data_IF_406213293150
#
_entry.id   IF_406213293150
#
_cell.length_a   1.000
_cell.length_b   1.000
_cell.length_c   1.000
_cell.angle_alpha   90.00
_cell.angle_beta   90.00
_cell.angle_gamma   90.00
#
_symmetry.space_group_name_H-M   'P 1'
#
loop_
_entity.id
_entity.type
_entity.pdbx_description
1 polymer ?
#
# COMPACT_ATOMS: atom_id res chain seq x y z
N UNK A 1 -15.33 -31.06 29.93
CA UNK A 1 -14.04 -30.83 29.99
C UNK A 1 -13.94 -30.46 28.68
N UNK A 2 -13.21 -28.64 29.12
CA UNK A 2 -13.23 -27.71 27.87
C UNK A 2 -12.09 -27.87 26.30
N UNK A 3 -12.86 -27.93 25.31
CA UNK A 3 -12.59 -27.64 24.05
C UNK A 3 -12.39 -26.28 23.96
N UNK A 4 -11.79 -25.28 24.06
CA UNK A 4 -12.47 -23.71 23.46
C UNK A 4 -11.19 -22.90 23.85
N UNK A 5 -9.90 -22.74 23.58
CA UNK A 5 -9.37 -22.08 23.89
C UNK A 5 -7.83 -22.25 22.90
N UNK A 6 -8.24 -22.85 21.33
CA UNK A 6 -7.23 -22.54 20.34
C UNK A 6 -7.27 -21.92 19.41
N UNK A 7 -8.17 -21.37 18.70
CA UNK A 7 -8.32 -20.40 17.26
C UNK A 7 -7.68 -18.93 17.57
N UNK A 8 -7.10 -18.21 18.54
CA UNK A 8 -7.21 -17.17 18.05
C UNK A 8 -5.42 -16.55 18.11
N UNK A 9 -4.68 -17.29 17.67
CA UNK A 9 -2.85 -17.28 17.35
C UNK A 9 -2.48 -17.47 16.03
N UNK A 10 -3.51 -17.72 15.04
CA UNK A 10 -2.97 -17.78 13.58
C UNK A 10 -3.45 -16.82 12.50
N UNK A 11 -3.53 -15.88 13.12
CA UNK A 11 -3.87 -14.61 12.76
C UNK A 11 -2.56 -13.56 12.02
N UNK A 12 -1.47 -13.96 12.47
CA UNK A 12 -0.32 -13.16 12.12
C UNK A 12 0.98 -13.36 10.98
N UNK A 13 0.51 -14.67 10.86
CA UNK A 13 1.69 -15.47 9.32
C UNK A 13 1.29 -15.38 8.17
N UNK A 14 0.27 -15.28 7.50
CA UNK A 14 -0.37 -15.34 6.79
C UNK A 14 0.12 -14.73 5.40
N UNK A 15 1.04 -13.93 5.34
CA UNK A 15 1.17 -12.97 3.95
C UNK A 15 2.23 -13.21 3.49
N UNK A 16 3.66 -14.19 4.07
CA UNK A 16 5.12 -14.30 3.57
C UNK A 16 5.16 -14.95 2.53
N UNK A 17 4.55 -16.18 1.90
CA UNK A 17 4.56 -17.07 1.05
C UNK A 17 3.71 -17.02 -0.41
N UNK A 18 3.14 -15.68 -0.70
CA UNK A 18 2.81 -15.73 -2.07
C UNK A 18 3.51 -15.08 -3.18
N UNK A 19 4.95 -14.98 -2.53
CA UNK A 19 6.25 -14.23 -3.18
C UNK A 19 7.27 -15.52 -3.29
N UNK A 20 7.33 -16.52 -3.22
CA UNK A 20 8.44 -17.83 -3.13
C UNK A 20 8.32 -18.54 -3.98
N UNK A 21 7.14 -18.77 -5.03
CA UNK A 21 6.93 -19.46 -5.53
C UNK A 21 7.52 -19.10 -7.39
N UNK A 22 8.47 -17.91 -7.72
CA UNK A 22 8.82 -17.43 -8.51
C UNK A 22 10.75 -17.32 -8.16
N UNK A 23 10.91 -17.92 -6.96
CA UNK A 23 12.29 -17.76 -7.00
C UNK A 23 13.26 -19.27 -7.08
N UNK A 24 12.71 -20.03 -7.55
CA UNK A 24 13.34 -20.89 -8.37
C UNK A 24 14.44 -20.93 -9.61
N UNK A 25 13.88 -19.81 -10.21
CA UNK A 25 14.46 -19.92 -11.45
C UNK A 25 15.42 -18.86 -12.00
N UNK A 26 16.15 -17.87 -10.92
CA UNK A 26 16.80 -16.85 -11.20
C UNK A 26 18.18 -17.29 -10.80
N UNK A 27 18.88 -17.53 -11.17
CA UNK A 27 20.55 -17.39 -11.48
C UNK A 27 20.83 -16.58 -12.05
N UNK A 28 21.30 -15.37 -11.12
CA UNK A 28 22.33 -14.64 -11.61
C UNK A 28 22.04 -13.42 -11.13
N UNK A 29 23.03 -12.97 -10.09
CA UNK A 29 23.53 -11.69 -9.66
C UNK A 29 22.95 -10.40 -9.73
N UNK A 30 22.78 -9.71 -8.78
CA UNK A 30 22.14 -8.27 -7.79
C UNK A 30 20.66 -8.54 -8.30
N UNK A 31 19.77 -8.42 -7.35
CA UNK A 31 18.29 -7.60 -6.99
C UNK A 31 17.92 -8.76 -6.60
N UNK A 32 18.13 -10.06 -6.54
CA UNK A 32 17.14 -11.14 -6.29
C UNK A 32 16.50 -11.09 -5.15
N UNK A 33 14.99 -10.60 -4.92
CA UNK A 33 14.04 -10.76 -3.61
C UNK A 33 15.12 -11.28 -2.39
N UNK A 34 14.73 -10.98 -1.25
CA UNK A 34 14.99 -11.60 -0.21
C UNK A 34 16.84 -12.07 -0.16
N UNK A 35 17.49 -10.74 -0.49
CA UNK A 35 19.18 -10.91 -0.64
C UNK A 35 19.73 -9.61 0.05
N UNK A 36 20.18 -9.39 0.84
CA UNK A 36 20.88 -8.11 1.69
C UNK A 36 20.77 -6.98 0.58
N UNK A 37 21.37 -7.72 -0.45
CA UNK A 37 21.32 -6.05 -1.76
C UNK A 37 20.38 -5.92 -1.97
N UNK A 38 19.22 -6.57 -2.35
CA UNK A 38 18.17 -6.31 -2.19
C UNK A 38 17.31 -5.45 -1.02
N UNK A 39 17.50 -5.89 -0.31
CA UNK A 39 17.16 -4.89 1.15
C UNK A 39 17.74 -3.52 1.20
N UNK A 40 18.49 -3.58 0.88
CA UNK A 40 19.24 -2.00 0.79
C UNK A 40 19.09 -1.59 -0.17
N UNK A 41 19.26 -1.89 -1.41
CA UNK A 41 18.51 -1.07 -2.67
C UNK A 41 17.43 -0.57 -2.59
N UNK A 42 15.94 -1.07 -1.74
CA UNK A 42 15.12 -1.29 -1.13
C UNK A 42 14.56 -0.34 -0.31
N UNK A 43 16.10 -0.05 0.89
CA UNK A 43 15.95 1.08 1.64
C UNK A 43 15.97 2.12 1.00
N UNK A 44 16.91 2.34 0.54
CA UNK A 44 17.51 3.53 -0.33
C UNK A 44 16.57 3.97 -1.37
N UNK A 45 15.26 3.51 -1.86
CA UNK A 45 14.28 3.71 -2.78
C UNK A 45 14.84 3.50 -3.81
N UNK A 46 16.45 2.74 -4.24
CA UNK A 46 16.58 2.22 -5.45
C UNK A 46 15.43 1.06 -5.67
N UNK A 47 14.81 1.05 -7.05
CA UNK A 47 13.31 0.40 -6.99
C UNK A 47 14.37 -0.74 -8.32
N UNK A 48 13.98 -1.88 -8.25
CA UNK A 48 13.97 -2.34 -9.63
C UNK A 48 13.13 -2.41 -10.51
N UNK A 49 12.75 -1.20 -10.92
CA UNK A 49 12.57 -0.82 -12.12
C UNK A 49 13.17 0.76 -12.66
N UNK A 50 14.30 0.20 -13.18
CA UNK A 50 15.49 1.11 -13.95
C UNK A 50 14.59 2.59 -14.06
N UNK A 51 13.84 3.22 -14.25
CA UNK A 51 13.04 4.40 -14.34
C UNK A 51 11.87 5.34 -13.42
N UNK A 52 12.21 6.13 -13.29
CA UNK A 52 11.26 7.01 -12.13
C UNK A 52 10.71 8.09 -12.42
N UNK A 53 9.31 8.36 -12.21
CA UNK A 53 8.72 9.86 -12.73
C UNK A 53 8.69 10.02 -11.11
N UNK A 54 9.14 11.86 -10.96
CA UNK A 54 9.05 12.32 -9.63
C UNK A 54 7.67 13.27 -9.41
N UNK A 55 7.73 13.37 -8.24
CA UNK A 55 6.75 14.41 -7.66
C UNK A 55 7.60 15.42 -7.73
N UNK A 56 6.95 16.52 -6.85
CA UNK A 56 7.66 17.69 -6.25
C UNK A 56 7.19 17.53 -5.09
N UNK A 57 7.56 18.69 -4.08
CA UNK A 57 7.25 18.98 -2.82
C UNK A 57 6.07 19.91 -2.90
N UNK A 58 5.14 20.10 -2.27
CA UNK A 58 3.96 20.94 -2.02
C UNK A 58 4.54 22.55 -1.57
N UNK A 59 4.43 22.98 -2.23
CA UNK A 59 4.51 24.57 -2.18
C UNK A 59 4.21 25.48 -0.79
N UNK A 60 3.47 24.54 -0.40
CA UNK A 60 2.98 24.69 1.23
C UNK A 60 3.25 23.63 1.92
N UNK A 61 4.05 23.34 2.64
CA UNK A 61 4.33 22.64 3.58
C UNK A 61 3.73 22.25 4.96
N UNK A 62 2.75 21.00 5.05
CA UNK A 62 2.22 20.72 6.38
C UNK A 62 2.96 20.34 7.64
N UNK A 63 2.77 21.40 8.67
CA UNK A 63 3.62 21.19 9.84
C UNK A 63 3.76 20.03 10.66
N UNK A 64 4.92 19.52 10.91
CA UNK A 64 4.73 18.17 12.05
C UNK A 64 5.69 18.86 12.69
N UNK A 65 5.28 18.51 13.84
CA UNK A 65 5.98 18.95 15.51
C UNK A 65 6.65 17.87 15.93
N UNK A 66 7.93 18.57 16.71
CA UNK A 66 8.63 16.81 17.00
C UNK A 66 8.37 17.35 18.39
N UNK A 67 7.76 16.18 19.37
CA UNK A 67 7.73 16.14 20.79
C UNK A 67 8.60 16.15 21.65
N UNK A 68 8.91 16.42 23.04
CA UNK A 68 9.69 16.79 23.79
C UNK A 68 10.48 15.45 24.06
N UNK A 69 11.44 15.47 24.39
CA UNK A 69 12.21 14.77 24.98
C UNK A 69 12.09 13.75 26.16
N UNK A 70 11.10 14.15 26.48
CA UNK A 70 10.71 13.49 28.00
C UNK A 70 9.36 12.38 27.42
N UNK A 71 8.78 12.90 26.50
CA UNK A 71 7.63 11.70 26.12
C UNK A 71 8.00 10.77 25.29
N UNK A 72 9.27 11.03 24.07
CA UNK A 72 10.46 10.39 23.18
C UNK A 72 10.82 9.29 24.24
N UNK A 73 11.58 9.83 25.44
CA UNK A 73 12.54 9.02 26.29
C UNK A 73 10.59 7.45 27.02
N UNK A 74 9.91 8.63 27.03
CA UNK A 74 8.90 7.16 27.57
C UNK A 74 8.22 6.11 26.75
N UNK A 75 8.55 6.23 25.54
CA UNK A 75 8.35 5.55 24.36
C UNK A 75 8.93 4.62 24.26
N UNK A 76 10.79 5.39 24.26
CA UNK A 76 11.84 4.57 23.76
C UNK A 76 12.14 2.36 24.13
N UNK A 77 11.66 2.38 25.58
CA UNK A 77 11.54 1.49 25.75
C UNK A 77 10.20 -0.24 25.33
N UNK A 78 9.17 1.11 24.75
CA UNK A 78 8.36 0.14 24.47
C UNK A 78 8.74 0.05 23.01
N UNK A 79 9.58 0.63 22.21
CA UNK A 79 9.75 0.69 20.84
C UNK A 79 10.71 -0.54 20.66
N UNK A 80 12.01 0.01 21.71
CA UNK A 80 13.10 -0.91 21.89
C UNK A 80 13.23 -2.12 22.12
N UNK A 81 12.25 -2.61 22.62
CA UNK A 81 11.20 -4.14 23.04
C UNK A 81 11.14 -4.78 21.53
N UNK A 82 10.53 -3.80 20.51
CA UNK A 82 9.62 -4.48 19.72
C UNK A 82 10.57 -4.23 18.59
N UNK A 83 11.46 -3.61 18.32
CA UNK A 83 12.65 -3.21 17.48
C UNK A 83 13.41 -4.40 17.00
N UNK A 84 13.11 -5.19 15.76
CA UNK A 84 14.31 -6.04 15.57
C UNK A 84 14.98 -5.68 14.41
N UNK A 85 16.37 -5.03 14.70
CA UNK A 85 17.32 -4.69 14.01
C UNK A 85 18.04 -5.55 12.63
N UNK A 86 17.37 -6.51 12.68
CA UNK A 86 17.49 -7.59 11.81
C UNK A 86 16.13 -6.81 10.41
N UNK A 87 15.47 -6.96 10.87
CA UNK A 87 14.61 -6.42 9.51
C UNK A 87 13.79 -4.99 10.24
N UNK A 88 13.80 -4.59 11.10
CA UNK A 88 13.52 -3.32 11.36
C UNK A 88 14.11 -2.16 10.97
N UNK A 89 14.16 -1.37 9.78
CA UNK A 89 15.08 -0.02 9.51
C UNK A 89 14.33 0.96 9.79
N UNK A 90 13.13 1.13 9.87
CA UNK A 90 12.14 2.51 10.39
C UNK A 90 11.07 2.65 10.92
N UNK A 91 10.75 3.20 12.17
CA UNK A 91 9.55 2.91 12.95
C UNK A 91 9.66 4.75 13.74
N UNK A 92 8.13 5.54 13.30
CA UNK A 92 7.85 6.38 13.46
C UNK A 92 6.48 6.39 14.22
N UNK A 93 6.44 7.05 15.40
CA UNK A 93 5.20 7.40 15.76
C UNK A 93 4.92 8.55 15.50
N UNK A 94 3.40 8.44 15.28
CA UNK A 94 3.11 10.13 15.31
C UNK A 94 1.30 10.43 15.86
N UNK A 95 1.44 11.66 16.73
CA UNK A 95 -0.02 11.62 17.02
C UNK A 95 -0.44 12.90 17.10
N UNK A 96 -1.73 13.34 16.25
CA UNK A 96 -1.59 14.64 16.51
C UNK A 96 -1.00 15.54 15.41
N UNK A 97 0.04 15.02 14.67
CA UNK A 97 1.06 15.73 13.86
C UNK A 97 1.72 15.92 14.58
N UNK A 98 2.01 15.43 15.60
CA UNK A 98 3.00 15.52 16.69
C UNK A 98 4.01 14.21 16.57
N UNK A 99 5.69 14.14 15.89
CA UNK A 99 6.25 13.05 16.54
C UNK A 99 6.83 12.63 17.66
N UNK A 100 5.94 12.10 18.18
CA UNK A 100 6.04 11.07 19.69
C UNK A 100 7.32 10.44 19.78
N UNK A 101 7.75 9.48 18.57
CA UNK A 101 8.74 8.74 18.59
C UNK A 101 9.14 8.57 17.41
N UNK A 102 10.46 8.23 17.06
CA UNK A 102 11.51 7.88 15.97
C UNK A 102 12.48 7.08 16.13
N UNK A 103 12.67 5.85 15.35
CA UNK A 103 13.68 4.96 15.50
C UNK A 103 14.33 4.75 14.45
N UNK A 104 15.56 4.85 14.15
CA UNK A 104 16.04 4.52 12.65
C UNK A 104 17.23 3.21 13.01
N UNK A 105 17.43 2.53 12.04
CA UNK A 105 18.27 1.25 12.09
C UNK A 105 19.80 2.32 11.24
N UNK A 106 20.30 2.84 12.02
CA UNK A 106 21.90 3.92 10.97
C UNK A 106 22.79 2.88 10.37
N UNK A 107 22.63 1.49 10.22
CA UNK A 107 23.68 0.82 9.50
C UNK A 107 22.70 0.93 8.38
N UNK A 108 21.35 1.10 8.07
CA UNK A 108 20.73 0.86 6.93
C UNK A 108 20.06 1.95 6.08
N UNK A 109 19.59 2.49 6.97
CA UNK A 109 19.15 4.22 6.08
C UNK A 109 19.28 5.12 7.87
N UNK A 110 18.85 6.44 7.55
CA UNK A 110 19.28 7.94 7.81
C UNK A 110 18.31 8.53 7.67
N UNK A 111 18.03 9.57 8.07
CA UNK A 111 16.68 10.72 8.35
C UNK A 111 16.57 11.59 6.84
N UNK A 112 17.80 10.83 5.81
CA UNK A 112 17.77 11.39 4.31
C UNK A 112 17.15 10.45 3.25
N UNK A 113 17.14 9.29 3.59
CA UNK A 113 16.31 8.09 2.91
C UNK A 113 15.03 8.06 2.46
N UNK A 114 14.66 7.46 1.28
CA UNK A 114 13.85 7.25 0.67
C UNK A 114 12.90 6.30 0.32
N UNK A 115 13.07 5.11 1.17
CA UNK A 115 12.69 4.19 1.35
C UNK A 115 11.26 3.63 0.15
N UNK A 116 11.13 2.59 -0.30
CA UNK A 116 10.29 2.18 -1.09
C UNK A 116 9.18 1.98 -0.92
N UNK A 117 7.73 2.43 -1.36
CA UNK A 117 6.43 1.78 -0.48
C UNK A 117 6.09 0.27 -0.71
N UNK A 118 7.13 -0.16 -1.55
CA UNK A 118 6.12 -1.05 -2.35
C UNK A 118 4.69 -0.93 -2.78
N UNK A 119 3.43 -2.33 -1.96
CA UNK A 119 2.18 -1.71 -2.35
C UNK A 119 1.14 -1.53 -1.89
N UNK A 120 1.99 0.14 -0.71
CA UNK A 120 1.31 0.82 -0.04
C UNK A 120 0.86 1.91 -1.47
N UNK A 121 1.87 2.29 -2.11
CA UNK A 121 1.48 2.45 -3.07
C UNK A 121 0.09 2.69 -4.26
N UNK A 122 -0.58 1.70 -3.55
CA UNK A 122 -1.91 1.04 -4.21
C UNK A 122 -2.91 2.15 -3.68
N UNK A 123 -3.01 2.10 -1.74
CA UNK A 123 -3.92 3.04 -1.42
C UNK A 123 -3.62 3.97 -2.09
N UNK A 124 -2.44 5.14 -1.92
CA UNK A 124 -2.49 6.08 -2.92
C UNK A 124 -3.40 6.55 -4.22
N UNK A 125 -3.44 4.91 -5.08
CA UNK A 125 -4.18 5.13 -6.24
C UNK A 125 -5.88 5.14 -5.85
N UNK A 126 -6.00 4.45 -4.76
CA UNK A 126 -7.50 4.64 -4.59
C UNK A 126 -7.51 5.89 -4.43
N UNK A 127 -6.56 6.70 -3.23
CA UNK A 127 -6.86 8.19 -2.91
C UNK A 127 -7.22 9.07 -4.18
N UNK A 128 -6.12 8.53 -5.07
CA UNK A 128 -6.69 9.74 -6.64
C UNK A 128 -7.30 9.13 -7.27
N UNK A 129 -8.52 8.07 -7.15
CA UNK A 129 -9.57 7.52 -7.31
C UNK A 129 -10.48 8.42 -6.54
N UNK A 130 -10.51 8.39 -5.61
CA UNK A 130 -11.80 9.19 -4.64
C UNK A 130 -11.45 10.42 -4.99
N UNK A 131 -10.49 11.10 -5.40
CA UNK A 131 -10.41 13.19 -5.39
C UNK A 131 -11.05 12.86 -7.31
N UNK A 132 -10.62 12.29 -8.05
CA UNK A 132 -11.39 12.08 -9.16
C UNK A 132 -12.87 12.17 -9.35
N UNK A 133 -13.65 11.46 -8.61
CA UNK A 133 -14.58 11.50 -8.15
C UNK A 133 -15.39 13.03 -7.40
N UNK A 134 -14.70 13.28 -6.53
CA UNK A 134 -15.17 14.72 -5.92
C UNK A 134 -15.11 15.64 -6.55
N UNK A 135 -13.88 15.73 -7.95
CA UNK A 135 -13.85 16.69 -8.99
C UNK A 135 -14.72 16.35 -10.80
N UNK A 136 -15.63 15.28 -9.75
CA UNK A 136 -16.68 15.25 -11.03
C UNK A 136 -16.34 14.73 -12.30
N UNK A 137 -14.77 14.33 -12.15
CA UNK A 137 -14.61 13.23 -13.42
C UNK A 137 -14.98 11.97 -13.75
N UNK A 138 -15.36 11.30 -12.34
CA UNK A 138 -16.16 10.14 -12.27
C UNK A 138 -17.20 10.38 -11.19
N UNK A 139 -18.69 9.70 -11.77
CA UNK A 139 -19.96 10.24 -11.16
C UNK A 139 -19.71 9.64 -9.83
N UNK A 140 -19.56 8.18 -9.72
CA UNK A 140 -19.62 7.60 -8.74
C UNK A 140 -18.73 6.05 -8.84
N UNK A 141 -18.49 4.90 -7.58
CA UNK A 141 -17.83 4.14 -7.95
C UNK A 141 -18.46 2.81 -7.90
N UNK A 142 -19.89 2.63 -8.51
CA UNK A 142 -21.22 1.76 -9.33
C UNK A 142 -20.78 1.68 -10.89
N UNK A 143 -20.19 2.87 -11.43
CA UNK A 143 -19.87 3.02 -12.49
C UNK A 143 -19.22 1.78 -12.85
N UNK A 144 -19.00 1.07 -14.37
CA UNK A 144 -18.03 0.14 -15.05
C UNK A 144 -17.19 1.15 -15.26
N UNK A 145 -15.83 0.88 -15.38
CA UNK A 145 -14.24 1.58 -15.29
C UNK A 145 -14.70 1.72 -16.80
N UNK A 146 -15.23 0.82 -18.13
CA UNK A 146 -15.23 1.18 -19.03
C UNK A 146 -15.70 2.62 -19.54
N UNK A 147 -16.45 3.17 -19.11
CA UNK A 147 -17.63 4.30 -18.86
C UNK A 147 -16.57 5.38 -18.76
N UNK A 148 -15.48 5.41 -17.96
CA UNK A 148 -14.48 6.53 -18.48
C UNK A 148 -13.01 6.24 -18.79
N UNK A 149 -12.95 4.61 -19.39
CA UNK A 149 -11.60 4.32 -20.00
C UNK A 149 -11.56 3.76 -20.99
N UNK A 150 -11.38 4.27 -22.20
CA UNK A 150 -11.56 3.63 -23.58
C UNK A 150 -10.44 2.33 -23.21
N UNK A 151 -9.46 2.29 -22.98
CA UNK A 151 -8.14 1.52 -23.32
C UNK A 151 -9.00 0.10 -22.24
N UNK A 152 -10.29 0.39 -21.30
CA UNK A 152 -10.19 -0.80 -20.40
C UNK A 152 -11.47 -1.58 -21.59
N UNK A 153 -12.12 -0.57 -22.85
CA UNK A 153 -13.18 -1.79 -23.35
C UNK A 153 -12.70 -2.86 -23.69
N UNK A 154 -13.81 -3.92 -23.47
CA UNK A 154 -13.78 -5.26 -23.87
C UNK A 154 -12.82 -5.98 -23.07
N UNK A 155 -12.37 -5.87 -22.15
CA UNK A 155 -11.62 -6.27 -20.51
C UNK A 155 -12.65 -6.49 -19.66
N UNK A 156 -12.78 -7.75 -19.34
CA UNK A 156 -12.96 -7.54 -17.38
C UNK A 156 -12.99 -6.81 -16.47
N UNK A 157 -11.69 -6.10 -16.97
CA UNK A 157 -11.93 -5.05 -15.87
C UNK A 157 -12.57 -3.89 -16.44
N UNK A 158 -12.60 -3.56 -17.66
CA UNK A 158 -13.82 -2.47 -17.91
C UNK A 158 -15.03 -2.80 -18.01
N UNK A 159 -15.09 -4.05 -17.76
CA UNK A 159 -16.64 -4.20 -17.54
C UNK A 159 -16.75 -4.32 -15.80
N UNK A 160 -15.71 -4.21 -15.29
CA UNK A 160 -16.13 -4.51 -13.62
C UNK A 160 -16.52 -3.09 -13.10
N UNK A 161 -17.12 -2.74 -12.14
CA UNK A 161 -17.14 -2.02 -11.13
C UNK A 161 -16.16 -1.07 -11.01
N UNK A 162 -16.26 0.03 -10.72
CA UNK A 162 -15.17 0.42 -9.55
C UNK A 162 -14.49 0.37 -8.29
N UNK A 163 -15.78 0.06 -7.88
CA UNK A 163 -15.55 -0.44 -6.21
C UNK A 163 -15.35 -1.67 -6.58
N UNK A 164 -15.19 -2.40 -7.29
CA UNK A 164 -14.99 -4.04 -7.29
C UNK A 164 -13.41 -4.00 -7.77
N UNK A 165 -12.86 -3.23 -8.85
CA UNK A 165 -11.28 -2.74 -8.49
C UNK A 165 -10.99 -2.47 -7.26
N UNK A 166 -11.65 -1.18 -6.97
CA UNK A 166 -10.82 -0.75 -5.63
C UNK A 166 -10.80 -1.49 -4.52
N UNK A 167 -12.14 -2.69 -4.44
CA UNK A 167 -11.78 -4.23 -3.72
C UNK A 167 -11.39 -5.11 -3.62
N UNK A 168 -10.34 -5.17 -4.51
CA UNK A 168 -9.39 -6.68 -5.45
C UNK A 168 -10.50 -7.63 -5.82
N UNK A 169 -12.03 -7.28 -6.30
CA UNK A 169 -12.67 -8.09 -6.28
C UNK A 169 -13.26 -8.35 -7.53
N UNK A 170 -12.49 -7.62 -9.10
CA UNK A 170 -12.82 -7.77 -10.55
C UNK A 170 -13.08 -9.14 -10.78
N UNK A 171 -12.73 -9.99 -10.27
CA UNK A 171 -12.99 -11.29 -10.87
C UNK A 171 -11.93 -12.04 -12.22
N UNK A 172 -10.99 -10.89 -12.34
CA UNK A 172 -10.16 -10.88 -13.51
C UNK A 172 -8.81 -11.60 -13.15
N UNK A 173 -8.12 -11.92 -14.39
CA UNK A 173 -7.04 -12.63 -13.97
C UNK A 173 -6.29 -13.93 -12.95
N UNK A 174 -6.80 -14.89 -13.74
CA UNK A 174 -7.21 -15.94 -12.62
C UNK A 174 -5.83 -16.73 -12.20
N UNK A 175 -6.18 -16.90 -11.05
CA UNK A 175 -4.99 -17.46 -9.99
C UNK A 175 -4.50 -18.73 -10.74
N UNK A 176 -3.59 -18.36 -10.65
CA UNK A 176 -2.44 -19.72 -10.38
C UNK A 176 -2.05 -20.76 -8.84
N UNK A 177 -2.20 -21.46 -8.37
CA UNK A 177 -1.87 -21.93 -6.84
C UNK A 177 -0.65 -22.45 -6.69
N UNK A 178 -0.10 -21.82 -5.49
CA UNK A 178 1.42 -22.61 -5.07
C UNK A 178 1.19 -24.02 -4.51
N UNK A 179 2.11 -24.74 -4.32
CA UNK A 179 2.58 -26.18 -3.53
C UNK A 179 1.67 -25.43 -2.28
N UNK A 180 1.72 -24.54 -1.58
CA UNK A 180 0.49 -24.81 -0.12
C UNK A 180 -0.52 -24.18 -0.54
N UNK A 181 -1.46 -24.07 -1.73
CA UNK A 181 -2.56 -24.00 -1.88
C UNK A 181 -2.98 -22.12 -2.27
N UNK A 182 -1.94 -21.35 -1.99
CA UNK A 182 -1.88 -19.95 -2.16
C UNK A 182 -2.38 -19.61 -3.54
N UNK A 183 -3.82 -18.78 -3.65
CA UNK A 183 -4.03 -17.99 -5.28
C UNK A 183 -2.65 -17.17 -5.50
N UNK A 184 -2.03 -17.06 -6.49
CA UNK A 184 -1.74 -15.45 -7.05
C UNK A 184 -2.23 -15.52 -8.15
N UNK A 185 -2.74 -14.27 -8.80
CA UNK A 185 -2.82 -13.72 -10.09
C UNK A 185 -1.89 -14.06 -10.89
N UNK A 186 -2.35 -15.12 -12.11
CA UNK A 186 -1.39 -15.70 -12.77
C UNK A 186 -0.46 -14.29 -13.69
N UNK A 187 -1.02 -13.41 -14.24
CA UNK A 187 0.22 -12.80 -15.00
C UNK A 187 1.29 -11.90 -14.14
N UNK A 188 0.32 -11.58 -12.44
CA UNK A 188 1.15 -11.17 -11.74
C UNK A 188 2.28 -11.80 -11.00
N UNK A 189 2.70 -13.25 -11.24
CA UNK A 189 3.45 -14.06 -11.15
C UNK A 189 4.34 -13.79 -12.14
N UNK A 190 4.17 -13.82 -13.46
CA UNK A 190 5.21 -13.83 -14.48
C UNK A 190 5.42 -12.66 -14.34
N UNK A 191 5.12 -11.71 -14.02
CA UNK A 191 5.48 -9.95 -14.59
C UNK A 191 6.15 -9.35 -13.28
N UNK A 192 6.42 -10.13 -11.86
CA UNK A 192 7.47 -10.23 -10.71
C UNK A 192 8.14 -10.27 -11.33
N UNK A 193 8.56 -11.95 -11.78
CA UNK A 193 9.27 -12.31 -12.25
C UNK A 193 10.29 -11.68 -13.11
N UNK A 194 10.01 -11.01 -14.04
CA UNK A 194 10.35 -10.09 -15.06
C UNK A 194 10.93 -8.56 -14.67
N UNK A 195 10.00 -8.32 -13.85
CA UNK A 195 10.36 -7.06 -12.67
C UNK A 195 11.40 -7.13 -12.28
N UNK A 196 11.78 -8.35 -11.28
CA UNK A 196 13.05 -8.57 -10.79
C UNK A 196 14.79 -8.73 -11.60
N UNK A 197 14.11 -8.79 -12.77
CA UNK A 197 15.54 -8.91 -13.99
C UNK A 197 15.97 -7.85 -14.24
N UNK A 198 14.73 -6.21 -14.14
CA UNK A 198 14.58 -5.34 -14.43
C UNK A 198 14.96 -4.97 -15.60
N UNK A 199 13.74 -6.23 -16.45
CA UNK A 199 13.12 -5.85 -17.66
C UNK A 199 11.21 -5.51 -17.73
N UNK A 200 11.37 -4.83 -17.11
CA UNK A 200 9.43 -4.06 -17.08
C UNK A 200 9.49 -3.61 -18.24
N UNK A 201 9.55 -4.19 -19.38
CA UNK A 201 8.73 -3.65 -21.14
C UNK A 201 7.77 -3.90 -21.26
N UNK A 202 6.86 -4.60 -20.68
CA UNK A 202 5.32 -4.58 -21.09
C UNK A 202 4.64 -3.39 -20.93
N UNK A 203 3.79 -3.17 -21.81
CA UNK A 203 2.84 -2.04 -21.88
C UNK A 203 1.74 -3.08 -21.00
N UNK A 204 0.98 -2.42 -19.95
CA UNK A 204 0.20 -2.58 -19.12
C UNK A 204 -1.10 -3.37 -20.01
N UNK A 205 -2.04 -2.25 -20.71
CA UNK A 205 -3.11 -2.79 -21.26
C UNK A 205 -2.94 -4.06 -22.17
N UNK A 206 -1.26 -4.37 -23.04
CA UNK A 206 -1.28 -5.76 -23.38
C UNK A 206 -1.09 -6.87 -22.45
N UNK A 207 -0.98 -6.34 -21.09
CA UNK A 207 -0.76 -7.25 -19.74
C UNK A 207 -2.00 -7.77 -19.42
N UNK A 208 -3.12 -7.09 -19.34
CA UNK A 208 -4.53 -7.15 -19.29
C UNK A 208 -5.29 -7.59 -20.03
N UNK A 209 -4.63 -7.42 -21.14
CA UNK A 209 -5.92 -8.11 -22.72
C UNK A 209 -5.08 -9.62 -22.43
N UNK A 210 -3.91 -9.93 -22.23
CA UNK A 210 -3.40 -11.43 -22.29
C UNK A 210 -3.88 -12.03 -20.89
N UNK A 211 -4.12 -11.21 -19.82
CA UNK A 211 -4.47 -11.46 -18.61
C UNK A 211 -6.25 -11.83 -18.12
N UNK A 212 -6.56 -11.53 -19.21
CA UNK A 212 -8.62 -11.37 -19.64
C UNK A 212 -9.19 -12.66 -19.42
N UNK A 213 -9.29 -13.65 -17.75
CA UNK A 213 -9.65 -14.55 -17.86
C UNK A 213 -10.39 -14.45 -16.64
N UNK A 214 -11.63 -14.30 -16.42
CA UNK A 214 -12.58 -14.47 -15.32
C UNK A 214 -12.04 -15.64 -14.53
N UNK A 215 -12.24 -15.74 -13.26
CA UNK A 215 -12.30 -16.80 -12.39
C UNK A 215 -13.43 -17.04 -11.99
N UNK A 216 -13.87 -15.52 -11.20
CA UNK A 216 -15.26 -15.44 -10.67
C UNK A 216 -16.06 -13.93 -11.29
N UNK A 217 -17.53 -14.20 -10.78
CA UNK A 217 -18.14 -12.70 -11.37
C UNK A 217 -17.78 -11.89 -10.13
N UNK A 218 -17.52 -10.44 -11.07
CA UNK A 218 -17.07 -9.57 -10.21
C UNK A 218 -17.96 -8.78 -9.02
N UNK A 219 -17.02 -8.71 -8.08
CA UNK A 219 -17.42 -8.33 -6.43
C UNK A 219 -17.51 -9.43 -5.67
N UNK A 220 -17.99 -10.49 -6.45
CA UNK A 220 -18.20 -11.68 -5.45
C UNK A 220 -16.71 -12.61 -5.07
N UNK A 221 -15.54 -12.63 -5.40
CA UNK A 221 -14.70 -13.06 -4.64
C UNK A 221 -13.09 -12.15 -4.57
N UNK A 222 -12.76 -11.66 -3.55
CA UNK A 222 -11.61 -10.91 -3.19
C UNK A 222 -10.38 -11.61 -3.77
N UNK A 223 -9.47 -11.58 -4.83
CA UNK A 223 -8.27 -11.93 -5.18
C UNK A 223 -6.93 -10.40 -5.12
N UNK A 224 -6.36 -10.56 -4.16
CA UNK A 224 -4.75 -9.61 -4.17
C UNK A 224 -4.72 -9.46 -5.87
N UNK A 225 -4.37 -8.61 -6.55
CA UNK A 225 -4.32 -8.23 -8.18
C UNK A 225 -3.91 -7.02 -8.41
N UNK A 226 -2.65 -6.84 -8.29
CA UNK A 226 -1.85 -6.07 -9.25
C UNK A 226 -2.71 -4.90 -10.40
N UNK A 227 -2.64 -5.57 -11.58
CA UNK A 227 -3.73 -5.25 -12.18
C UNK A 227 -5.14 -4.71 -12.38
N UNK A 228 -5.97 -4.50 -11.25
CA UNK A 228 -7.28 -4.24 -10.68
C UNK A 228 -6.62 -2.81 -10.17
N UNK A 229 -5.17 -2.47 -9.58
CA UNK A 229 -5.07 -1.21 -9.26
C UNK A 229 -4.53 -0.93 -10.79
N UNK A 230 -4.28 -1.07 -11.83
CA UNK A 230 -3.55 -0.41 -12.65
C UNK A 230 -4.80 -0.16 -13.49
N UNK A 231 -5.44 -0.60 -13.55
CA UNK A 231 -6.93 -0.61 -14.27
C UNK A 231 -7.53 0.88 -13.37
N UNK A 232 -7.13 0.65 -12.23
CA UNK A 232 -8.02 2.57 -11.20
C UNK A 232 -7.01 3.37 -11.82
N UNK A 233 -5.68 3.23 -12.23
CA UNK A 233 -4.60 4.43 -12.85
C UNK A 233 -4.86 5.15 -14.11
N UNK A 234 -5.40 4.01 -14.77
CA UNK A 234 -5.78 4.39 -16.43
C UNK A 234 -7.13 4.96 -16.31
N UNK A 235 -8.05 4.39 -15.23
CA UNK A 235 -9.63 5.33 -14.92
C UNK A 235 -8.91 6.46 -14.63
N UNK A 236 -8.10 6.90 -13.77
CA UNK A 236 -7.79 8.40 -13.08
C UNK A 236 -7.43 9.05 -14.48
N UNK A 237 -6.31 8.61 -15.15
CA UNK A 237 -6.27 9.48 -16.29
C UNK A 237 -6.67 9.55 -17.40
N UNK A 238 -7.77 8.47 -18.06
CA UNK A 238 -8.81 8.90 -19.13
C UNK A 238 -9.68 9.63 -18.23
N UNK A 239 -10.40 9.33 -17.05
CA UNK A 239 -11.64 10.08 -16.91
C UNK A 239 -11.22 11.82 -16.34
N UNK A 240 -9.86 12.33 -16.16
CA UNK A 240 -9.65 13.64 -15.60
C UNK A 240 -8.40 13.97 -16.94
N UNK A 241 -8.60 13.30 -18.20
CA UNK A 241 -7.19 13.34 -19.23
C UNK A 241 -6.22 14.11 -18.75
N UNK A 242 -5.52 13.58 -17.68
CA UNK A 242 -4.48 14.26 -17.22
C UNK A 242 -3.11 12.79 -16.91
N UNK A 243 -2.37 13.11 -16.68
CA UNK A 243 -1.38 11.86 -16.71
C UNK A 243 -1.33 11.28 -15.40
N UNK A 244 -1.39 10.54 -14.41
CA UNK A 244 -1.81 10.39 -13.41
C UNK A 244 -0.79 10.83 -12.20
N UNK A 245 0.47 10.40 -12.66
CA UNK A 245 1.21 10.91 -11.81
C UNK A 245 1.00 12.35 -11.52
N UNK A 246 0.98 13.32 -12.78
CA UNK A 246 0.81 15.17 -12.45
C UNK A 246 -0.80 15.63 -11.53
N UNK A 247 -1.65 14.69 -11.77
CA UNK A 247 -3.05 14.19 -11.28
C UNK A 247 -2.97 14.00 -9.48
N UNK A 248 -2.15 12.86 -9.52
CA UNK A 248 -1.74 12.44 -8.10
C UNK A 248 -0.78 13.27 -7.54
N UNK A 249 0.03 13.69 -7.64
CA UNK A 249 0.85 15.66 -7.34
C UNK A 249 0.31 16.38 -6.64
N UNK A 250 -0.66 17.13 -7.64
CA UNK A 250 -1.91 17.97 -7.46
C UNK A 250 -3.00 17.81 -6.36
N UNK A 251 -4.05 16.22 -6.57
CA UNK A 251 -4.69 16.31 -5.35
C UNK A 251 -4.06 15.75 -4.60
N UNK A 252 -3.46 14.75 -4.54
CA UNK A 252 -2.69 14.30 -3.01
C UNK A 252 -1.37 14.34 -2.39
N UNK A 253 -0.51 14.82 -3.08
CA UNK A 253 0.95 14.84 -2.34
C UNK A 253 1.26 16.43 -2.64
N UNK A 254 0.69 17.28 -3.39
CA UNK A 254 0.58 18.93 -2.87
C UNK A 254 -0.31 19.26 -1.61
N UNK A 255 -1.61 18.45 -1.87
CA UNK A 255 -2.84 18.28 -0.60
C UNK A 255 -2.41 18.33 0.59
N UNK A 256 -1.78 16.87 0.74
CA UNK A 256 -1.32 16.81 1.91
C UNK A 256 -0.30 17.72 2.79
N UNK A 257 0.43 18.38 2.01
CA UNK A 257 1.48 19.41 2.45
C UNK A 257 2.78 18.76 2.01
N UNK A 258 3.22 18.04 1.66
CA UNK A 258 4.57 17.01 1.40
C UNK A 258 5.58 18.13 1.47
N UNK A 259 6.61 17.48 2.12
CA UNK A 259 7.63 17.97 2.69
C UNK A 259 8.88 18.09 1.55
N UNK A 260 9.04 16.89 1.03
CA UNK A 260 9.37 16.82 0.25
C UNK A 260 8.94 16.06 -1.37
N UNK A 261 9.77 15.99 -2.16
CA UNK A 261 9.13 15.56 -3.42
C UNK A 261 9.49 13.40 -3.37
N UNK A 262 9.08 13.01 -4.07
CA UNK A 262 8.87 11.81 -3.76
C UNK A 262 8.79 11.09 -5.81
N UNK A 263 9.40 9.50 -5.80
CA UNK A 263 9.05 9.10 -6.98
C UNK A 263 8.47 8.05 -7.50
N UNK A 264 7.80 7.76 -8.16
CA UNK A 264 7.35 6.59 -8.75
C UNK A 264 8.11 5.84 -9.99
N UNK A 265 7.92 4.42 -9.90
CA UNK A 265 8.50 3.50 -11.16
C UNK A 265 7.52 3.62 -12.48
N UNK A 266 8.20 3.25 -13.26
CA UNK A 266 7.24 3.53 -14.49
C UNK A 266 7.91 2.25 -15.20
N UNK A 267 7.19 2.12 -16.55
CA UNK A 267 7.84 0.63 -17.56
C UNK A 267 8.21 1.48 -18.29
N UNK A 268 8.79 1.07 -19.45
CA UNK A 268 9.93 1.66 -20.36
C UNK A 268 9.15 2.55 -21.48
N UNK A 269 7.38 2.33 -21.46
CA UNK A 269 7.04 3.56 -22.20
C UNK A 269 6.10 4.45 -21.66
N UNK A 270 6.96 4.66 -20.33
CA UNK A 270 6.58 5.89 -19.15
C UNK A 270 5.24 5.57 -18.49
N UNK A 271 4.63 4.19 -18.33
CA UNK A 271 3.35 4.37 -17.38
C UNK A 271 3.45 3.75 -16.09
N UNK A 272 3.28 4.84 -15.23
CA UNK A 272 3.38 4.24 -13.98
C UNK A 272 3.08 3.08 -13.47
N UNK A 273 3.80 2.19 -12.37
CA UNK A 273 3.14 0.83 -11.95
C UNK A 273 2.55 1.38 -10.92
N UNK A 274 1.30 1.87 -10.85
CA UNK A 274 0.83 2.39 -9.92
C UNK A 274 0.50 1.14 -8.62
N UNK A 275 0.74 0.14 -8.87
CA UNK A 275 0.43 -1.00 -8.17
C UNK A 275 1.64 -1.07 -6.78
N UNK A 276 2.82 -0.59 -6.83
CA UNK A 276 4.37 -0.16 -6.34
C UNK A 276 4.78 0.99 -6.39
N UNK A 277 5.83 0.92 -5.68
CA UNK A 277 7.05 1.64 -5.94
C UNK A 277 6.80 3.30 -6.01
N UNK A 278 6.34 3.73 -5.14
CA UNK A 278 6.74 4.89 -4.75
C UNK A 278 7.78 5.26 -3.59
N UNK A 279 8.77 5.86 -3.77
CA UNK A 279 9.72 6.45 -2.89
C UNK A 279 8.58 7.29 -2.50
N UNK A 280 9.10 7.63 -0.89
CA UNK A 280 9.41 8.98 0.38
C UNK A 280 10.21 9.18 1.14
N UNK A 281 10.13 10.45 1.46
CA UNK A 281 10.35 10.52 2.79
C UNK A 281 9.66 10.13 4.00
N UNK A 282 10.10 9.51 5.13
CA UNK A 282 9.41 8.38 5.95
C UNK A 282 8.52 9.86 6.86
N UNK A 283 9.05 11.19 6.76
CA UNK A 283 7.74 12.20 7.51
C UNK A 283 6.80 12.43 6.75
N UNK A 284 6.83 12.12 5.21
CA UNK A 284 6.12 12.67 3.92
C UNK A 284 4.64 11.39 4.35
N UNK A 285 5.10 10.40 4.41
CA UNK A 285 4.25 9.32 5.14
C UNK A 285 3.57 9.46 6.74
N UNK A 286 3.85 9.92 7.46
CA UNK A 286 3.12 10.34 8.25
C UNK A 286 2.32 11.74 7.97
N UNK A 287 2.92 12.78 7.61
CA UNK A 287 1.99 13.39 6.77
C UNK A 287 0.40 13.32 5.70
N UNK A 288 1.00 12.30 5.21
CA UNK A 288 -0.25 11.44 4.44
C UNK A 288 -1.41 10.69 5.31
N UNK A 289 -0.64 9.93 6.52
CA UNK A 289 -1.35 9.48 7.34
C UNK A 289 -2.28 10.66 8.23
N UNK A 290 -1.93 11.82 8.74
CA UNK A 290 -2.87 12.27 9.20
C UNK A 290 -3.50 13.25 8.57
N UNK A 291 -3.15 13.37 7.17
CA UNK A 291 -4.07 14.37 6.37
C UNK A 291 -5.58 12.75 5.89
N UNK A 292 -5.48 11.75 5.88
CA UNK A 292 -6.02 10.74 5.41
C UNK A 292 -7.06 10.89 7.09
N UNK A 293 -6.33 10.93 8.36
CA UNK A 293 -7.26 10.57 9.02
C UNK A 293 -8.50 12.00 9.49
N UNK A 294 -7.64 13.48 8.87
CA UNK A 294 -8.01 14.36 9.30
C UNK A 294 -9.65 14.76 7.99
N UNK A 295 -9.23 14.38 6.66
CA UNK A 295 -10.03 14.33 5.56
C UNK A 295 -11.15 13.38 5.90
N UNK A 296 -11.08 11.89 6.41
CA UNK A 296 -11.90 11.16 6.55
C UNK A 296 -13.14 11.95 7.70
N UNK A 297 -12.56 12.38 8.37
CA UNK A 297 -13.26 13.36 9.56
C UNK A 297 -14.23 14.15 9.26
N UNK A 298 -14.25 14.75 8.46
CA UNK A 298 -14.96 15.72 7.67
C UNK A 298 -16.11 15.47 6.96
N UNK A 299 -17.02 15.98 6.61
CA UNK A 299 -18.34 15.44 6.09
C UNK A 299 -18.31 16.67 4.57
N UNK A 300 -17.53 15.73 4.39
CA UNK A 300 -16.86 15.86 2.33
C UNK A 300 -17.17 15.40 1.62
N UNK A 301 -17.17 15.55 0.14
CA UNK A 301 -17.36 14.15 -0.45
C UNK A 301 -16.09 13.06 -0.68
N UNK A 302 -14.46 13.88 -0.23
CA UNK A 302 -13.49 12.96 0.11
C UNK A 302 -13.46 12.54 1.26
N UNK A 303 -13.88 13.01 2.30
CA UNK A 303 -14.31 12.47 3.60
C UNK A 303 -15.30 11.16 3.60
N UNK A 304 -16.58 11.48 2.76
CA UNK A 304 -17.57 9.93 2.64
C UNK A 304 -16.63 9.01 2.02
N UNK A 305 -16.01 8.88 0.50
CA UNK A 305 -15.61 8.22 -0.06
C UNK A 305 -14.06 7.57 0.96
N UNK A 306 -12.98 8.41 1.85
CA UNK A 306 -12.34 7.74 2.82
C UNK A 306 -13.06 7.06 3.66
N UNK A 307 -14.23 7.49 4.18
CA UNK A 307 -15.21 6.77 5.54
C UNK A 307 -15.43 4.76 4.94
N UNK A 308 -16.25 5.32 3.45
CA UNK A 308 -16.17 3.72 2.51
C UNK A 308 -15.15 3.26 2.60
N UNK A 309 -13.77 3.68 1.97
CA UNK A 309 -12.78 3.14 1.56
C UNK A 309 -12.29 2.01 3.16
N UNK A 310 -12.52 2.80 4.43
CA UNK A 310 -11.75 2.15 5.64
C UNK A 310 -13.09 0.93 6.36
N UNK A 311 -14.12 1.01 5.27
CA UNK A 311 -15.09 0.06 5.92
C UNK A 311 -15.14 -1.29 5.30
N UNK A 312 -15.37 -2.87 5.36
CA UNK A 312 -15.04 -3.85 5.01
C UNK A 312 -16.10 -3.76 3.44
N UNK A 313 -15.23 -3.80 2.05
CA UNK A 313 -15.94 -3.87 0.88
C UNK A 313 -15.71 -5.43 0.39
N UNK A 314 -14.48 -5.93 0.70
CA UNK A 314 -14.05 -7.39 0.16
C UNK A 314 -14.06 -8.39 1.41
N UNK A 315 -13.58 -9.93 1.43
CA UNK A 315 -12.38 -10.62 1.95
C UNK A 315 -11.59 -10.68 1.00
N UNK A 316 -10.46 -10.42 1.09
CA UNK A 316 -9.16 -10.64 0.08
C UNK A 316 -8.63 -12.25 0.41
N UNK A 317 -8.59 -13.21 0.09
CA UNK A 317 -8.00 -14.61 -0.18
C UNK A 317 -6.52 -14.46 0.23
N UNK A 318 -5.66 -14.96 1.33
CA UNK A 318 -4.67 -15.20 2.04
C UNK A 318 -4.29 -16.51 1.83
N UNK A 319 -2.56 -16.96 1.43
CA UNK A 319 -2.04 -17.89 1.38
C UNK A 319 -2.57 -18.61 3.11
N UNK A 320 -3.02 -17.89 4.17
CA UNK A 320 -2.99 -18.87 5.09
C UNK A 320 -4.29 -18.24 6.29
N UNK A 321 -5.58 -17.86 5.11
CA UNK A 321 -6.92 -17.38 5.27
C UNK A 321 -7.28 -16.41 4.65
N UNK A 322 -7.99 -15.31 5.01
CA UNK A 322 -8.15 -14.29 4.48
C UNK A 322 -8.49 -12.53 5.27
N UNK A 323 -8.42 -11.76 4.97
CA UNK A 323 -8.32 -10.58 5.31
C UNK A 323 -9.17 -9.29 4.68
N UNK A 324 -9.82 -8.68 6.02
CA UNK A 324 -10.74 -7.71 5.23
C UNK A 324 -10.53 -6.46 4.86
N UNK A 325 -10.48 -6.38 3.55
CA UNK A 325 -10.29 -5.07 2.61
C UNK A 325 -11.46 -4.08 2.16
N UNK A 326 -10.69 -2.82 2.74
CA UNK A 326 -11.85 -1.58 1.90
C UNK A 326 -11.43 -1.45 0.01
N UNK A 327 -11.35 -0.19 0.08
CA UNK A 327 -10.68 0.71 -1.34
C UNK A 327 -9.12 0.61 -0.79
N UNK A 328 -8.53 -0.46 -1.79
CA UNK A 328 -7.01 -0.55 -1.66
C UNK A 328 -6.03 -0.27 0.07
N UNK A 329 -7.19 -0.60 0.80
CA UNK A 329 -6.92 -0.45 2.25
C UNK A 329 -7.36 -1.83 2.94
N UNK A 330 -6.34 -2.07 3.88
CA UNK A 330 -6.14 -3.21 4.42
C UNK A 330 -6.77 -3.23 6.05
N UNK A 331 -7.61 -3.90 6.57
CA UNK A 331 -8.66 -3.34 7.97
C UNK A 331 -8.56 -4.01 8.92
N UNK A 332 -8.83 -3.36 10.43
CA UNK A 332 -8.10 -4.27 11.59
C UNK A 332 -6.56 -4.86 11.62
N UNK A 333 -5.54 -4.08 11.12
CA UNK A 333 -4.43 -4.13 10.84
C UNK A 333 -3.67 -3.88 12.28
N UNK A 334 -4.19 -3.75 13.47
CA UNK A 334 -3.92 -3.96 14.72
C UNK A 334 -4.62 -3.28 15.91
N UNK A 335 -5.78 -3.48 15.97
CA UNK A 335 -6.94 -3.05 16.45
C UNK A 335 -7.98 -3.05 15.27
N UNK A 336 -9.81 -2.71 16.29
CA UNK A 336 -10.90 -2.66 15.77
C UNK A 336 -11.01 -2.01 15.01
N UNK A 337 -10.47 -0.72 15.84
CA UNK A 337 -10.58 0.74 14.89
C UNK A 337 -9.27 0.67 14.15
N UNK A 338 -8.37 -0.03 13.58
CA UNK A 338 -7.59 0.48 12.38
C UNK A 338 -7.56 0.05 11.49
N UNK A 339 -6.35 0.98 10.79
CA UNK A 339 -6.22 0.43 8.91
C UNK A 339 -5.31 0.95 8.39
N UNK A 340 -4.95 0.49 7.78
CA UNK A 340 -3.69 0.62 7.08
C UNK A 340 -3.12 0.37 5.87
N UNK A 341 -1.98 0.99 5.17
CA UNK A 341 -1.58 0.73 3.84
C UNK A 341 -0.46 -0.12 4.10
N UNK A 342 -0.60 -1.47 3.16
CA UNK A 342 0.70 -2.38 3.00
C UNK A 342 1.69 -2.54 2.30
N UNK A 343 2.41 -2.93 2.57
CA UNK A 343 3.58 -2.98 1.36
C UNK A 343 4.75 -4.27 1.83
N UNK A 344 5.17 -5.51 0.63
CA UNK A 344 5.69 -6.23 0.37
C UNK A 344 7.14 -5.96 1.63
N UNK A 345 7.56 -7.05 2.90
CA UNK A 345 8.70 -6.93 3.35
C UNK A 345 8.31 -6.14 4.97
N UNK A 346 7.03 -5.77 5.12
CA UNK A 346 6.83 -5.25 6.14
C UNK A 346 6.47 -3.60 6.22
N UNK A 347 6.32 -3.08 4.85
CA UNK A 347 6.04 -1.56 4.90
C UNK A 347 4.36 -1.59 5.42
N UNK A 348 4.39 -0.37 6.11
CA UNK A 348 3.23 -0.34 6.85
C UNK A 348 3.18 1.36 7.01
N UNK A 349 1.85 2.42 6.52
CA UNK A 349 1.25 3.08 7.18
C UNK A 349 -0.05 2.44 8.00
N UNK A 350 0.25 2.62 9.29
CA UNK A 350 -1.06 2.32 10.12
C UNK A 350 -1.38 3.13 10.82
N UNK A 351 -3.18 3.53 10.80
CA UNK A 351 -3.61 4.85 11.22
C UNK A 351 -5.20 4.19 12.16
N UNK A 352 -5.30 4.90 13.35
CA UNK A 352 -6.28 4.67 14.35
C UNK A 352 -7.66 6.18 14.57
N UNK A 353 -8.31 6.15 13.87
CA UNK A 353 -9.60 6.90 13.73
C UNK A 353 -9.82 7.43 15.18
N UNK A 354 -10.09 6.74 16.32
CA UNK A 354 -10.35 6.94 17.62
C UNK A 354 -9.47 7.56 18.28
N UNK A 355 -8.02 7.25 18.12
CA UNK A 355 -7.12 7.58 19.01
C UNK A 355 -6.22 8.91 18.09
N UNK A 356 -6.11 8.92 16.88
CA UNK A 356 -5.54 10.11 16.74
C UNK A 356 -3.81 9.49 16.01
N UNK A 357 -3.48 8.44 16.36
CA UNK A 357 -2.28 7.66 16.34
C UNK A 357 -1.87 7.29 14.48
N UNK A 358 -0.70 7.77 13.95
CA UNK A 358 -0.35 7.29 12.86
C UNK A 358 1.29 6.59 13.33
N UNK A 359 1.35 5.38 12.76
CA UNK A 359 2.66 4.92 12.61
C UNK A 359 3.27 4.50 11.07
N UNK A 360 4.39 4.67 10.99
CA UNK A 360 4.90 4.33 9.85
C UNK A 360 6.58 3.39 10.28
N UNK A 361 5.88 2.43 9.21
CA UNK A 361 7.34 1.16 9.36
C UNK A 361 7.88 0.99 8.03
N UNK A 362 9.16 0.90 8.07
CA UNK A 362 9.89 0.30 7.31
C UNK A 362 10.80 -0.61 7.36
N UNK A 363 10.65 -1.91 7.02
CA UNK A 363 11.15 -3.60 7.33
C UNK A 363 11.39 -4.04 6.10
N UNK A 364 12.15 -5.67 6.04
CA UNK A 364 12.41 -6.27 5.03
C UNK A 364 12.13 -7.64 5.21
N UNK A 365 10.80 -7.93 6.51
CA UNK A 365 10.38 -9.16 6.87
C UNK A 365 8.86 -8.55 7.31
N UNK A 366 8.02 -9.27 7.24
CA UNK A 366 6.57 -9.36 8.10
C UNK A 366 6.41 -10.02 9.19
N UNK A 367 7.15 -10.85 9.30
CA UNK A 367 7.94 -11.66 10.92
C UNK A 367 7.89 -10.51 11.98
N UNK A 368 8.67 -9.51 11.76
CA UNK A 368 8.58 -8.90 12.95
C UNK A 368 7.37 -8.30 12.68
N UNK A 369 6.42 -8.05 11.90
CA UNK A 369 5.38 -7.00 12.84
C UNK A 369 4.09 -7.62 13.80
N UNK A 370 4.40 -8.65 14.20
CA UNK A 370 3.50 -8.90 15.32
C UNK A 370 4.30 -8.13 16.98
N UNK A 371 5.52 -7.67 17.32
CA UNK A 371 6.04 -6.88 18.26
C UNK A 371 5.60 -5.59 17.94
N UNK A 372 5.66 -5.16 16.54
CA UNK A 372 5.42 -4.00 16.77
C UNK A 372 3.93 -3.38 16.26
N UNK A 373 2.83 -4.48 16.21
CA UNK A 373 1.53 -4.23 16.48
C UNK A 373 0.86 -4.35 18.04
N UNK A 374 1.65 -4.94 18.73
CA UNK A 374 1.95 -5.25 20.39
C UNK A 374 2.11 -3.71 21.01
N UNK A 375 3.42 -3.10 20.65
CA UNK A 375 3.70 -1.77 20.74
C UNK A 375 2.53 -1.18 20.47
N UNK A 376 2.26 -0.89 18.79
CA UNK A 376 1.12 0.06 18.72
C UNK A 376 -0.22 0.00 19.51
N UNK A 377 -0.62 -1.55 19.83
CA UNK A 377 -1.73 -1.49 20.83
C UNK A 377 -1.16 -0.50 21.95
N UNK A 378 -0.23 -0.75 22.89
CA UNK A 378 0.32 0.09 24.42
C UNK A 378 0.04 1.21 23.90
N UNK A 379 1.08 1.61 22.82
CA UNK A 379 1.17 3.24 22.57
C UNK A 379 -0.50 3.17 22.52
N UNK A 380 -1.53 2.90 21.82
CA UNK A 380 -2.83 3.59 21.36
C UNK A 380 -3.65 3.50 22.44
N UNK A 381 -3.29 2.95 23.52
CA UNK A 381 -3.98 3.08 24.84
C UNK A 381 -3.71 4.20 25.70
N UNK A 382 -2.81 4.42 25.49
CA UNK A 382 -2.09 5.52 26.47
C UNK A 382 -3.15 6.97 25.74
N UNK A 383 -3.75 7.25 24.27
CA UNK A 383 -4.46 7.87 23.66
C UNK A 383 -6.15 7.76 23.41
N UNK A 384 -7.10 7.69 25.04
CA UNK A 384 -8.37 7.28 24.79
C UNK A 384 -8.74 8.50 23.88
N UNK A 385 -10.14 8.01 23.41
CA UNK A 385 -11.58 9.08 22.71
C UNK A 385 -11.48 10.43 23.03
#
# INVERSE_FOLDING_TARGET
>A
MNVRTKNLLALGLASLTIFYAGAALAQNNKGQIGTDQFWADFSKGLEWLPTSKSVSASPTVSNLEIATDSLNSSLSPLVDQAFDPDVHRIVILSHKRSIIHRKYNERWVNEKSRPSSASMAKSLTALAVGKAICNGAIANVDESASVYSSRLRGTSWGNAKIRHLLAMSSGSNKPVYSPTGSPTPQVQAETLAKSYQGKMTHEFVSLMVKADEKYAPSGQQGLYNNLDTQALAFLVEDATRQKFIEFFEREIWHAMGASQGGSWSHNSLGQVAAFSGFTAHPYDWIRLGHYVLEERAKDTCFGQFLKEATTRQSQVVLPNGSAAYGFQTWLGCGGVDTFCFLGHGGQRLQMSPSTGLVMYVHATSLSASQSLLAMYRSVASRYPK
#
